data_IF_088708290811
#
_entry.id   IF_088708290811
#
_cell.length_a   1.000
_cell.length_b   1.000
_cell.length_c   1.000
_cell.angle_alpha   90.00
_cell.angle_beta   90.00
_cell.angle_gamma   90.00
#
_symmetry.space_group_name_H-M   'P 1'
#
loop_
_entity.id
_entity.type
_entity.pdbx_description
1 polymer ?
#
# COMPACT_ATOMS: atom_id res chain seq x y z
N UNK A 1 -12.76 24.63 0.37
CA UNK A 1 -12.96 23.05 1.41
C UNK A 1 -12.55 22.39 0.59
N UNK A 2 -11.31 21.33 1.97
CA UNK A 2 -10.77 20.11 1.10
C UNK A 2 -11.68 19.13 0.72
N UNK A 3 -11.56 18.61 -0.55
CA UNK A 3 -12.72 17.81 -0.77
C UNK A 3 -11.72 16.64 -1.32
N UNK A 4 -12.71 15.19 -1.52
CA UNK A 4 -11.94 14.35 -2.28
C UNK A 4 -11.78 14.59 -3.64
N UNK A 5 -12.77 15.31 -4.26
CA UNK A 5 -12.43 15.64 -5.71
C UNK A 5 -11.17 16.46 -5.93
N UNK A 6 -10.66 17.58 -5.08
CA UNK A 6 -9.14 17.68 -5.27
C UNK A 6 -8.19 16.98 -5.22
N UNK A 7 -8.76 15.80 -4.21
CA UNK A 7 -7.55 14.96 -4.39
C UNK A 7 -7.48 13.73 -5.45
N UNK A 8 -8.65 13.74 -5.71
CA UNK A 8 -8.70 12.83 -6.90
C UNK A 8 -7.88 13.77 -8.47
N UNK A 9 -8.26 15.02 -8.49
CA UNK A 9 -7.89 15.58 -9.42
C UNK A 9 -5.74 15.83 -9.59
N UNK A 10 -5.94 15.79 -8.07
CA UNK A 10 -4.49 16.04 -7.42
C UNK A 10 -3.61 14.79 -8.37
N UNK A 11 -4.33 13.70 -7.87
CA UNK A 11 -3.62 12.56 -8.24
C UNK A 11 -3.94 11.85 -9.85
N UNK A 12 -4.69 12.25 -9.93
CA UNK A 12 -4.99 11.73 -11.55
C UNK A 12 -4.04 13.30 -12.26
N UNK A 13 -3.38 14.27 -12.28
CA UNK A 13 -2.61 14.69 -12.87
C UNK A 13 -1.20 14.37 -12.61
N UNK A 14 -0.76 13.70 -11.00
CA UNK A 14 0.64 13.20 -11.13
C UNK A 14 0.32 11.95 -11.55
N UNK A 15 -0.14 11.22 -11.63
CA UNK A 15 -0.10 9.23 -12.35
C UNK A 15 -0.42 10.03 -14.29
N UNK A 16 -0.43 11.12 -14.31
CA UNK A 16 -0.93 11.38 -15.93
C UNK A 16 0.68 11.97 -16.33
N UNK A 17 1.47 12.46 -15.49
CA UNK A 17 2.40 12.97 -15.82
C UNK A 17 3.88 11.55 -15.99
N UNK A 18 3.40 10.66 -15.70
CA UNK A 18 3.93 9.55 -16.15
C UNK A 18 3.70 8.45 -17.38
N UNK A 19 2.68 9.15 -17.88
CA UNK A 19 2.29 8.53 -19.40
C UNK A 19 3.25 8.79 -20.40
N UNK A 20 3.83 7.70 -21.35
CA UNK A 20 4.17 7.94 -22.74
C UNK A 20 3.33 7.19 -23.64
N UNK A 21 3.07 8.41 -24.63
CA UNK A 21 2.58 8.57 -26.08
C UNK A 21 1.14 8.29 -25.50
N UNK A 22 0.54 9.27 -23.85
CA UNK A 22 -0.58 9.36 -23.47
C UNK A 22 -0.98 7.97 -22.37
N UNK A 23 -0.41 6.73 -22.74
CA UNK A 23 -0.34 5.19 -21.97
C UNK A 23 0.55 5.34 -20.52
N UNK A 24 0.15 4.48 -19.86
CA UNK A 24 1.14 4.58 -18.32
C UNK A 24 1.31 3.21 -18.38
N UNK A 25 2.61 2.33 -18.28
CA UNK A 25 3.17 1.27 -18.28
C UNK A 25 2.28 0.19 -17.69
N UNK A 26 2.34 -0.64 -18.00
CA UNK A 26 1.17 -2.16 -17.24
C UNK A 26 1.13 -1.91 -16.08
N UNK A 27 1.96 -2.02 -15.28
CA UNK A 27 2.65 -2.17 -13.96
C UNK A 27 2.25 -0.60 -13.27
N UNK A 28 2.40 0.24 -14.00
CA UNK A 28 1.55 1.62 -13.17
C UNK A 28 0.23 2.13 -13.41
N UNK A 29 -0.55 1.23 -14.34
CA UNK A 29 -1.69 1.52 -14.59
C UNK A 29 -2.29 0.37 -13.71
N UNK A 30 -1.67 -0.90 -12.86
CA UNK A 30 -1.83 -2.31 -11.86
C UNK A 30 -1.94 -1.05 -10.68
N UNK A 31 -0.65 0.05 -10.30
CA UNK A 31 -0.98 0.48 -8.79
C UNK A 31 -1.85 1.85 -9.08
N UNK A 32 -2.44 2.48 -10.21
CA UNK A 32 -3.40 3.40 -10.13
C UNK A 32 -4.39 2.31 -9.71
N UNK A 33 -4.80 1.69 -10.53
CA UNK A 33 -6.01 0.82 -10.09
C UNK A 33 -6.49 0.35 -9.00
N UNK A 34 -4.98 -0.06 -8.37
CA UNK A 34 -4.77 -0.86 -6.45
C UNK A 34 -5.06 0.62 -6.13
N UNK A 35 -4.57 1.61 -6.12
CA UNK A 35 -4.60 3.05 -4.78
C UNK A 35 -5.88 3.37 -5.16
N UNK A 36 -6.69 2.97 -6.36
CA UNK A 36 -8.47 3.15 -6.22
C UNK A 36 -9.37 2.27 -5.18
N UNK A 37 -8.87 1.19 -5.68
CA UNK A 37 -9.71 0.36 -4.62
C UNK A 37 -9.00 0.01 -3.05
N UNK A 38 -8.01 0.49 -3.25
CA UNK A 38 -7.55 0.55 -1.21
C UNK A 38 -7.93 1.69 -1.12
N UNK A 39 -8.19 2.79 -1.76
CA UNK A 39 -8.96 4.34 -1.52
C UNK A 39 -10.55 3.64 -0.85
N UNK A 40 -11.13 2.75 -2.02
CA UNK A 40 -12.47 2.55 -1.82
C UNK A 40 -13.05 1.55 -0.20
N UNK A 41 -12.08 1.13 0.11
CA UNK A 41 -11.80 -0.39 1.05
C UNK A 41 -11.62 0.75 1.94
N UNK A 42 -10.79 1.67 2.49
CA UNK A 42 -10.56 2.41 3.05
C UNK A 42 -11.97 3.02 3.95
N UNK A 43 -12.80 3.86 2.42
CA UNK A 43 -13.65 4.57 2.59
C UNK A 43 -15.04 3.50 3.60
N UNK A 44 -14.87 2.56 3.05
CA UNK A 44 -15.98 1.30 3.34
C UNK A 44 -15.19 0.43 4.97
N UNK A 45 -14.05 0.27 5.23
CA UNK A 45 -13.64 0.31 6.79
C UNK A 45 -13.94 1.11 7.62
N UNK A 46 -14.18 2.62 7.31
CA UNK A 46 -14.25 3.89 8.10
C UNK A 46 -15.72 3.80 8.42
N UNK A 47 -16.56 4.03 6.92
CA UNK A 47 -17.67 3.74 7.11
C UNK A 47 -18.27 2.51 8.38
N UNK A 48 -17.82 1.20 8.18
CA UNK A 48 -18.04 0.32 8.59
C UNK A 48 -18.10 0.70 10.42
N UNK A 49 -16.76 1.20 11.17
CA UNK A 49 -16.15 1.50 12.05
C UNK A 49 -17.11 2.68 12.43
N UNK A 50 -17.96 3.36 11.84
CA UNK A 50 -18.84 4.55 12.26
C UNK A 50 -18.45 5.86 12.46
N UNK A 51 -16.76 6.08 11.41
CA UNK A 51 -15.93 7.30 11.62
C UNK A 51 -16.60 8.08 10.95
N UNK A 52 -17.40 9.05 11.65
CA UNK A 52 -18.01 10.19 10.44
C UNK A 52 -17.92 11.39 11.49
N UNK A 53 -16.75 11.81 12.06
CA UNK A 53 -16.17 12.93 12.25
C UNK A 53 -16.32 13.67 11.18
N UNK A 54 -16.11 15.31 11.39
CA UNK A 54 -15.98 16.33 10.06
C UNK A 54 -14.41 15.73 9.60
N UNK A 55 -14.42 15.46 8.22
CA UNK A 55 -13.63 15.26 7.67
C UNK A 55 -12.66 13.57 7.21
N UNK A 56 -13.88 12.83 8.23
CA UNK A 56 -12.90 11.22 8.06
C UNK A 56 -12.88 11.00 7.10
N UNK A 57 -14.20 10.97 6.04
CA UNK A 57 -14.54 10.74 5.19
C UNK A 57 -13.24 11.08 3.83
N UNK A 58 -13.23 12.19 3.69
CA UNK A 58 -11.80 12.80 3.04
C UNK A 58 -10.28 12.10 3.52
N UNK A 59 -10.45 12.05 4.68
CA UNK A 59 -8.95 11.53 5.52
C UNK A 59 -9.06 9.65 5.14
N UNK A 60 -10.04 9.12 5.14
CA UNK A 60 -10.23 7.52 4.35
C UNK A 60 -9.56 7.80 2.94
N UNK A 61 -10.34 8.13 2.36
CA UNK A 61 -10.45 8.69 0.61
C UNK A 61 -8.76 8.49 0.36
N UNK A 62 -8.11 9.97 1.14
CA UNK A 62 -6.90 10.76 0.78
C UNK A 62 -6.15 9.67 0.90
N UNK A 63 -6.13 9.33 2.12
CA UNK A 63 -4.63 8.36 2.97
C UNK A 63 -4.40 6.66 1.54
N UNK A 64 -6.15 6.51 1.35
CA UNK A 64 -5.90 5.11 0.82
C UNK A 64 -5.47 5.04 -0.71
N UNK A 65 -6.57 6.36 -1.51
CA UNK A 65 -5.96 6.80 -2.66
C UNK A 65 -4.41 7.23 -2.64
N UNK A 66 -3.73 7.62 -1.83
CA UNK A 66 -2.04 8.66 -2.05
C UNK A 66 -0.95 7.36 -1.68
N UNK A 67 -1.51 6.52 -0.31
CA UNK A 67 -0.49 5.43 -0.14
C UNK A 67 0.87 5.00 -1.07
N UNK A 68 0.40 4.59 -2.26
CA UNK A 68 1.07 4.33 -3.30
C UNK A 68 1.63 5.80 -3.94
N UNK A 69 1.65 6.48 -4.17
CA UNK A 69 2.16 7.23 -4.75
C UNK A 69 4.11 7.48 -5.08
N UNK A 70 4.48 6.96 -4.19
CA UNK A 70 6.35 6.63 -3.94
C UNK A 70 6.46 5.26 -5.12
N UNK A 71 5.53 4.26 -5.41
CA UNK A 71 5.76 3.31 -6.93
C UNK A 71 5.59 3.97 -8.06
N UNK A 72 5.36 4.89 -8.14
CA UNK A 72 5.16 5.93 -9.53
C UNK A 72 7.01 6.49 -9.64
N UNK A 73 7.31 7.19 -9.00
CA UNK A 73 9.14 7.45 -9.11
C UNK A 73 9.48 6.40 -9.26
N UNK A 74 9.65 5.11 -8.09
CA UNK A 74 10.35 4.34 -8.22
C UNK A 74 10.54 3.31 -9.10
N UNK A 75 9.03 3.04 -9.87
CA UNK A 75 9.21 2.53 -10.49
C UNK A 75 9.69 2.80 -12.40
N UNK A 76 9.72 4.24 -12.30
CA UNK A 76 10.04 4.95 -13.68
C UNK A 76 11.68 4.94 -13.46
N UNK A 77 12.42 5.37 -11.96
CA UNK A 77 13.50 5.03 -12.45
C UNK A 77 14.27 4.03 -11.89
N UNK A 78 13.61 2.88 -11.44
CA UNK A 78 14.52 1.73 -11.20
C UNK A 78 13.85 0.74 -11.93
N UNK A 79 12.94 0.71 -12.47
CA UNK A 79 11.78 -0.17 -13.13
C UNK A 79 11.96 -1.68 -12.37
N UNK A 80 11.59 -1.58 -10.99
CA UNK A 80 10.97 -2.49 -10.21
C UNK A 80 10.39 -1.77 -9.37
N UNK A 81 9.78 -2.84 -8.48
CA UNK A 81 8.69 -2.60 -7.10
C UNK A 81 9.57 -3.19 -5.80
N UNK A 82 10.56 -3.73 -5.86
CA UNK A 82 11.63 -3.99 -4.98
C UNK A 82 12.10 -3.28 -4.00
N UNK A 83 11.69 -2.71 -2.99
CA UNK A 83 12.18 -1.36 -2.41
C UNK A 83 13.79 -1.96 -1.54
N UNK A 84 14.08 -3.11 -1.32
CA UNK A 84 15.29 -3.68 -1.06
C UNK A 84 16.52 -4.03 -1.76
N UNK A 85 16.02 -3.41 -3.49
CA UNK A 85 17.53 -3.19 -4.22
C UNK A 85 17.17 -1.74 -4.79
N UNK A 86 15.47 -0.59 -4.66
CA UNK A 86 15.41 0.45 -5.23
C UNK A 86 15.55 1.46 -3.90
N UNK A 87 14.25 1.94 -3.51
CA UNK A 87 14.05 2.68 -2.49
C UNK A 87 12.38 2.58 -1.85
N UNK A 88 12.28 2.55 -0.34
CA UNK A 88 11.34 2.57 0.50
C UNK A 88 10.45 3.62 -0.05
N UNK A 89 9.29 2.78 -0.65
CA UNK A 89 8.21 3.56 -1.04
C UNK A 89 7.59 4.55 -0.14
N UNK A 90 7.24 3.91 0.62
CA UNK A 90 6.54 4.42 1.99
C UNK A 90 7.19 6.14 2.14
N UNK A 91 7.87 5.98 2.40
CA UNK A 91 9.20 7.03 2.78
C UNK A 91 9.41 8.21 1.60
N UNK A 92 9.19 7.42 0.32
CA UNK A 92 9.26 8.43 -0.76
C UNK A 92 8.20 9.05 -1.37
N UNK A 93 7.26 8.08 -1.11
CA UNK A 93 5.72 8.59 -1.20
C UNK A 93 5.41 9.96 -0.05
N UNK A 94 5.96 9.60 1.33
CA UNK A 94 5.79 10.76 2.42
C UNK A 94 6.44 12.22 1.65
N UNK A 95 7.77 12.11 1.27
CA UNK A 95 8.40 13.27 0.92
C UNK A 95 7.85 13.59 -0.61
N UNK A 96 7.07 13.10 -1.15
CA UNK A 96 6.38 13.71 -2.66
C UNK A 96 5.54 14.23 -2.05
N UNK A 97 4.38 13.59 -1.13
CA UNK A 97 3.00 14.39 -0.92
C UNK A 97 3.59 15.65 0.37
N UNK A 98 4.46 15.68 1.24
CA UNK A 98 5.04 16.57 1.74
C UNK A 98 5.42 18.04 0.71
N UNK A 99 5.93 17.53 -0.23
CA UNK A 99 6.58 18.68 -1.45
C UNK A 99 5.38 19.22 -2.32
N UNK A 100 4.70 18.26 -3.44
CA UNK A 100 3.90 18.19 -4.26
C UNK A 100 2.36 18.41 -4.32
N UNK A 101 1.87 17.83 -2.71
CA UNK A 101 0.62 17.93 -2.63
C UNK A 101 0.09 19.19 -1.99
N UNK A 102 -1.23 19.60 -2.56
CA UNK A 102 -1.39 20.87 -2.11
C UNK A 102 -2.54 20.98 -0.83
N UNK A 103 -1.78 21.41 0.01
CA UNK A 103 -2.09 21.21 1.46
C UNK A 103 -3.07 22.92 1.96
N UNK A 104 -3.20 23.52 1.04
CA UNK A 104 -3.84 24.68 1.80
C UNK A 104 -5.60 24.51 1.64
N UNK A 105 -5.52 25.07 3.23
CA UNK A 105 -6.76 24.66 3.79
C UNK A 105 -6.93 23.29 4.08
N UNK A 106 -6.09 22.57 4.16
CA UNK A 106 -5.93 21.08 5.10
C UNK A 106 -5.87 21.85 6.40
N UNK A 107 -6.12 21.09 7.95
CA UNK A 107 -5.65 21.35 8.92
C UNK A 107 -4.25 20.54 8.91
N UNK A 108 -3.45 21.21 9.60
CA UNK A 108 -2.13 20.21 9.71
C UNK A 108 -2.13 18.64 10.28
N UNK A 109 -2.84 18.20 11.54
CA UNK A 109 -2.98 17.28 11.71
C UNK A 109 -3.79 16.11 10.82
N UNK A 110 -4.41 16.53 9.87
CA UNK A 110 -4.77 16.03 8.88
C UNK A 110 -3.75 15.69 7.93
N UNK A 111 -2.59 16.26 7.22
CA UNK A 111 -1.82 16.95 6.83
C UNK A 111 -0.61 15.35 7.08
N UNK A 112 -0.20 15.57 8.20
CA UNK A 112 0.83 14.66 9.54
C UNK A 112 0.17 13.45 9.45
N UNK A 113 -1.76 13.25 9.31
CA UNK A 113 -2.18 12.04 9.64
C UNK A 113 -1.96 11.22 8.68
N UNK A 114 -1.95 12.25 6.87
CA UNK A 114 -2.01 11.39 5.79
C UNK A 114 -0.73 10.54 5.21
N UNK A 115 0.79 11.42 5.59
CA UNK A 115 2.03 11.52 5.09
C UNK A 115 2.14 10.30 5.96
N UNK A 116 2.37 10.34 7.47
CA UNK A 116 2.32 9.08 8.35
C UNK A 116 1.22 7.98 7.43
N UNK A 117 0.26 7.38 7.20
CA UNK A 117 -0.47 6.82 6.48
C UNK A 117 0.42 6.34 4.79
N UNK A 118 0.87 7.25 4.90
CA UNK A 118 1.79 7.03 3.60
C UNK A 118 3.10 6.37 4.14
N UNK A 119 3.72 7.00 5.12
CA UNK A 119 5.25 6.55 5.19
C UNK A 119 4.67 5.14 5.99
N UNK A 120 3.68 4.71 6.69
CA UNK A 120 4.00 3.75 7.34
C UNK A 120 3.10 2.15 6.90
N UNK A 121 2.24 2.65 6.03
CA UNK A 121 1.74 1.72 5.10
C UNK A 121 2.90 0.26 5.19
N UNK A 122 4.02 0.23 4.53
CA UNK A 122 4.96 -0.96 4.24
C UNK A 122 6.15 -1.34 5.08
N UNK A 123 5.97 -0.81 6.12
CA UNK A 123 6.94 -1.13 7.57
C UNK A 123 6.43 -2.35 7.99
N UNK A 124 7.38 -2.78 8.42
CA UNK A 124 7.29 -4.11 9.32
C UNK A 124 6.27 -3.91 10.61
N UNK A 125 6.36 -2.99 11.36
CA UNK A 125 5.58 -1.80 12.67
C UNK A 125 5.27 -0.94 12.39
N UNK A 126 4.22 -0.13 12.56
CA UNK A 126 3.40 0.96 13.11
C UNK A 126 4.08 1.73 14.43
N UNK A 127 5.16 2.37 14.67
CA UNK A 127 5.47 2.59 15.80
C UNK A 127 4.40 3.52 16.66
N UNK A 128 4.51 2.97 18.37
CA UNK A 128 3.20 3.03 18.78
C UNK A 128 3.58 4.37 19.27
N UNK A 129 4.82 5.01 19.27
CA UNK A 129 4.73 6.17 20.31
C UNK A 129 4.06 7.15 19.46
N UNK A 130 3.49 7.42 18.52
CA UNK A 130 2.95 8.59 17.45
C UNK A 130 1.64 8.65 18.14
N UNK A 131 1.22 10.21 17.58
CA UNK A 131 -0.28 10.60 17.68
C UNK A 131 -1.04 9.81 17.05
N UNK A 132 -2.04 9.71 18.26
CA UNK A 132 -3.08 8.59 17.75
C UNK A 132 -4.02 8.52 16.37
N UNK A 133 -4.13 9.81 15.74
CA UNK A 133 -4.65 9.90 14.44
C UNK A 133 -3.83 9.11 13.41
N UNK A 134 -2.45 9.58 13.27
CA UNK A 134 -1.22 8.57 12.56
C UNK A 134 -1.26 7.46 12.54
N UNK A 135 -1.50 6.68 13.81
CA UNK A 135 -1.53 5.04 14.08
C UNK A 135 -3.00 5.03 13.66
N UNK A 136 -3.90 5.59 13.46
CA UNK A 136 -5.39 4.97 13.23
C UNK A 136 -5.28 5.16 12.21
N UNK A 137 -5.09 6.17 10.93
CA UNK A 137 -4.85 6.20 9.76
C UNK A 137 -3.82 5.32 8.92
N UNK A 138 -2.80 4.95 9.45
CA UNK A 138 -2.01 4.10 9.21
C UNK A 138 -2.35 2.60 9.17
N UNK A 139 -2.86 1.87 10.16
CA UNK A 139 -3.52 0.57 10.32
C UNK A 139 -4.69 0.99 9.21
N UNK A 140 -5.35 2.02 9.39
CA UNK A 140 -6.43 1.72 8.15
C UNK A 140 -6.43 1.25 6.48
N UNK A 141 -5.24 2.54 6.22
CA UNK A 141 -4.29 1.97 4.93
C UNK A 141 -3.95 0.60 4.83
N UNK A 142 -3.33 0.15 5.88
CA UNK A 142 -2.24 -1.18 5.99
C UNK A 142 -2.92 -2.25 6.01
N UNK A 143 -4.50 -2.79 6.56
CA UNK A 143 -5.39 -3.63 6.18
C UNK A 143 -6.26 -3.16 4.63
N UNK A 144 -6.43 -2.11 4.17
CA UNK A 144 -7.09 -1.88 2.70
C UNK A 144 -5.93 -2.42 1.51
N UNK A 145 -4.61 -2.01 1.98
CA UNK A 145 -3.59 -2.31 1.23
C UNK A 145 -3.84 -3.91 1.02
N UNK A 146 -3.70 -4.61 2.41
CA UNK A 146 -3.68 -5.86 2.53
C UNK A 146 -4.64 -6.86 1.67
N UNK A 147 -5.70 -6.05 1.99
CA UNK A 147 -7.01 -6.74 0.90
C UNK A 147 -7.19 -6.60 0.06
N UNK A 148 -6.89 -5.74 -0.62
CA UNK A 148 -6.58 -5.44 -1.73
C UNK A 148 -5.46 -6.51 -2.41
N UNK A 149 -4.71 -6.58 -1.84
CA UNK A 149 -3.42 -7.52 -2.75
C UNK A 149 -3.91 -9.05 -2.51
N UNK A 150 -4.81 -9.43 -1.51
CA UNK A 150 -5.34 -10.70 -1.29
C UNK A 150 -6.16 -11.46 -2.60
N UNK A 151 -7.03 -9.96 -2.92
CA UNK A 151 -7.81 -10.29 -3.89
C UNK A 151 -7.10 -10.07 -5.45
N UNK A 152 -6.05 -9.55 -4.80
CA UNK A 152 -4.94 -9.58 -6.81
C UNK A 152 -4.10 -10.89 -6.48
N UNK A 153 -3.92 -11.64 -5.73
CA UNK A 153 -3.41 -12.79 -5.59
C UNK A 153 -4.31 -13.87 -5.74
N UNK A 154 -5.42 -13.60 -5.42
CA UNK A 154 -6.54 -14.29 -5.77
C UNK A 154 -7.22 -14.76 -6.88
N UNK A 155 -6.95 -13.42 -7.77
CA UNK A 155 -6.97 -12.93 -9.21
C UNK A 155 -6.40 -13.88 -9.91
N UNK A 156 -5.27 -13.45 -9.55
CA UNK A 156 -4.15 -14.14 -10.51
C UNK A 156 -3.86 -15.95 -10.10
N UNK A 157 -4.32 -16.67 -9.02
CA UNK A 157 -4.52 -17.93 -9.10
C UNK A 157 -5.68 -18.22 -9.84
N UNK A 158 -6.44 -18.04 -9.87
CA UNK A 158 -8.00 -18.30 -10.28
C UNK A 158 -7.56 -18.25 -12.39
N UNK A 159 -7.01 -17.03 -12.75
CA UNK A 159 -6.19 -16.92 -14.13
C UNK A 159 -4.73 -18.30 -14.12
N UNK A 160 -4.10 -18.80 -13.35
CA UNK A 160 -3.18 -19.37 -13.14
C UNK A 160 -2.15 -18.63 -14.21
N UNK A 161 -1.74 -17.21 -13.78
CA UNK A 161 -0.87 -16.69 -13.98
C UNK A 161 -0.05 -16.02 -13.01
N UNK A 162 -0.13 -16.84 -11.42
CA UNK A 162 0.56 -16.37 -9.92
C UNK A 162 2.10 -15.78 -10.00
N UNK A 163 2.75 -17.53 -11.20
CA UNK A 163 4.00 -17.75 -11.78
C UNK A 163 4.51 -16.59 -11.93
N UNK A 164 3.75 -15.65 -12.96
CA UNK A 164 4.42 -14.43 -13.54
C UNK A 164 4.63 -13.40 -12.46
N UNK A 165 4.26 -13.37 -11.04
CA UNK A 165 4.11 -12.75 -10.08
C UNK A 165 5.69 -13.23 -9.25
N UNK A 166 5.48 -14.67 -9.19
CA UNK A 166 6.36 -15.45 -8.42
C UNK A 166 7.47 -16.43 -9.44
N UNK A 167 8.54 -15.80 -10.17
CA UNK A 167 9.03 -16.76 -11.23
C UNK A 167 10.16 -17.08 -10.32
N UNK A 168 10.77 -16.87 -9.10
CA UNK A 168 11.32 -17.78 -8.31
C UNK A 168 10.72 -18.68 -7.44
N UNK A 169 9.60 -18.35 -7.51
CA UNK A 169 9.76 -18.84 -6.11
C UNK A 169 8.40 -20.53 -7.00
N UNK A 170 8.63 -21.64 -8.23
CA UNK A 170 7.90 -22.20 -8.88
C UNK A 170 8.58 -23.63 -8.71
N UNK A 171 9.63 -23.78 -7.65
CA UNK A 171 10.76 -24.86 -7.70
C UNK A 171 11.32 -25.79 -6.52
N UNK A 172 10.24 -25.23 -5.84
CA UNK A 172 10.15 -26.15 -4.39
C UNK A 172 9.19 -26.51 -3.64
N UNK A 173 9.43 -27.86 -3.07
CA UNK A 173 7.99 -28.48 -2.44
C UNK A 173 8.19 -28.41 -1.06
N UNK A 174 6.78 -28.35 -0.47
CA UNK A 174 6.96 -28.34 0.70
C UNK A 174 7.55 -26.46 1.27
N UNK A 175 7.21 -26.41 3.14
CA UNK A 175 7.08 -25.13 3.31
C UNK A 175 8.73 -24.82 3.94
N UNK A 176 8.94 -23.76 3.73
CA UNK A 176 10.57 -23.10 4.22
C UNK A 176 10.71 -23.54 5.50
N UNK A 177 11.79 -24.58 6.21
CA UNK A 177 12.14 -24.30 7.53
C UNK A 177 12.33 -23.11 8.24
N UNK A 178 12.89 -22.33 7.47
CA UNK A 178 13.30 -20.77 8.20
C UNK A 178 12.32 -20.07 8.18
N UNK A 179 11.56 -20.24 7.45
CA UNK A 179 10.12 -19.37 7.24
C UNK A 179 9.16 -19.51 8.53
N UNK A 180 8.83 -21.05 8.72
CA UNK A 180 8.06 -21.32 9.91
C UNK A 180 9.22 -21.18 11.37
N UNK A 181 10.14 -21.38 11.04
CA UNK A 181 10.34 -21.25 12.60
C UNK A 181 10.70 -19.40 12.99
N UNK A 182 10.79 -18.61 11.94
CA UNK A 182 10.79 -17.22 11.99
C UNK A 182 9.27 -16.98 11.96
N UNK A 183 8.23 -17.30 11.60
CA UNK A 183 7.22 -17.56 12.10
C UNK A 183 6.31 -17.67 13.69
N UNK A 184 7.16 -18.84 14.07
CA UNK A 184 7.05 -19.26 15.59
C UNK A 184 7.39 -18.30 16.20
N UNK A 185 8.71 -17.80 16.22
CA UNK A 185 9.48 -16.57 17.37
C UNK A 185 8.54 -15.23 16.67
N UNK A 186 8.19 -15.11 16.17
CA UNK A 186 7.81 -13.35 15.87
C UNK A 186 6.68 -13.17 15.45
N UNK A 187 6.12 -14.41 15.30
CA UNK A 187 4.33 -14.05 14.53
C UNK A 187 4.22 -13.73 13.45
N UNK A 188 5.58 -13.84 12.44
CA UNK A 188 4.95 -12.51 11.11
C UNK A 188 6.45 -13.56 10.31
N UNK A 189 6.10 -13.76 8.91
CA UNK A 189 7.05 -14.02 8.69
C UNK A 189 7.92 -13.29 7.13
N UNK A 190 9.10 -13.19 6.78
CA UNK A 190 9.58 -12.13 6.03
C UNK A 190 9.79 -13.37 4.54
N UNK A 191 9.09 -11.96 3.48
CA UNK A 191 9.40 -12.72 2.05
C UNK A 191 11.12 -13.14 1.79
N UNK A 192 11.56 -13.03 2.58
CA UNK A 192 13.74 -13.28 2.20
C UNK A 192 13.70 -15.00 2.52
N UNK A 193 12.56 -15.38 3.37
CA UNK A 193 12.52 -16.81 3.23
C UNK A 193 11.48 -17.71 2.78
N UNK A 194 10.96 -16.91 2.02
CA UNK A 194 10.09 -17.66 1.06
C UNK A 194 10.73 -18.18 -0.45
N UNK A 195 10.43 -19.07 -0.55
CA UNK A 195 10.91 -20.82 -1.62
C UNK A 195 9.89 -21.03 -2.76
N UNK A 196 8.57 -20.76 -2.08
CA UNK A 196 7.29 -21.86 -2.98
C UNK A 196 6.01 -20.35 -2.92
N UNK A 197 5.16 -20.77 -3.27
CA UNK A 197 3.52 -20.28 -3.12
C UNK A 197 3.02 -20.36 -1.95
N UNK A 198 3.19 -21.86 -1.50
CA UNK A 198 2.66 -22.02 0.25
C UNK A 198 3.88 -21.26 0.61
N UNK A 199 4.60 -20.70 0.64
CA UNK A 199 4.94 -19.37 1.52
C UNK A 199 5.03 -18.33 1.36
N UNK A 200 4.56 -17.63 0.37
CA UNK A 200 3.95 -16.68 0.02
C UNK A 200 2.38 -16.60 0.82
N UNK A 201 1.90 -17.34 0.59
CA UNK A 201 0.32 -18.12 1.14
C UNK A 201 0.46 -17.54 2.48
N UNK A 202 1.50 -18.34 3.74
CA UNK A 202 2.06 -18.42 4.98
C UNK A 202 2.05 -17.55 5.68
N UNK A 203 2.96 -16.69 4.89
CA UNK A 203 3.26 -15.02 5.23
C UNK A 203 2.17 -14.26 5.10
N UNK A 204 1.07 -13.95 4.19
CA UNK A 204 0.08 -13.87 3.83
C UNK A 204 -0.91 -13.79 5.12
N UNK A 205 -1.41 -15.38 5.86
CA UNK A 205 -1.67 -15.32 7.10
C UNK A 205 -1.38 -14.48 7.97
N UNK A 206 -0.49 -14.57 8.28
CA UNK A 206 0.33 -13.89 9.32
C UNK A 206 -0.01 -12.27 9.36
N UNK A 207 -0.37 -11.88 8.28
CA UNK A 207 -1.02 -10.53 8.20
C UNK A 207 -2.08 -10.35 8.92
N UNK A 208 -2.68 -10.99 8.91
CA UNK A 208 -4.28 -10.87 9.92
C UNK A 208 -4.12 -11.05 11.33
N UNK A 209 -2.52 -11.47 11.87
CA UNK A 209 -2.34 -10.98 13.28
C UNK A 209 -1.11 -10.07 13.61
N UNK A 210 -1.73 -9.04 12.46
CA UNK A 210 -0.73 -7.92 12.94
C UNK A 210 -1.36 -6.74 13.89
#
# INVERSE_FOLDING_TARGET
MFSTDRTNEWFKVFTDSYKTEGILHPMLDLKLKHSKRVSEICSEIADSMGWNENGDNWMAHTAGLLHDVGRFPQYSKYGTFFDSISVDHGDLGAEILSKEFNWDGIPDNFRENVISAVMFHNKKLVPTDIKLGAYKWSCLVRDSDKIDIYRMVEERIDKGTIFEMLPRHQLTEGLSPDLVEEIRMTGSGSYSNARSLQDYRLIQLTWGCD
#
